data_IF_583876766992
#
_entry.id   IF_583876766992
#
_cell.length_a   1.000
_cell.length_b   1.000
_cell.length_c   1.000
_cell.angle_alpha   90.00
_cell.angle_beta   90.00
_cell.angle_gamma   90.00
#
_symmetry.space_group_name_H-M   'P 1'
#
loop_
_entity.id
_entity.type
_entity.pdbx_description
1 polymer ?
#
# COMPACT_ATOMS: atom_id res chain seq x y z
N UNK A 1 13.95 -30.42 -12.06
CA UNK A 1 13.68 -29.34 -12.82
C UNK A 1 13.41 -28.20 -12.98
N UNK A 2 13.24 -27.29 -12.80
CA UNK A 2 12.62 -26.01 -12.45
C UNK A 2 12.04 -25.34 -14.21
N UNK A 3 10.83 -25.42 -14.19
CA UNK A 3 11.05 -24.45 -15.67
C UNK A 3 10.91 -22.93 -15.46
N UNK A 4 11.82 -22.53 -15.54
CA UNK A 4 12.50 -21.19 -15.25
C UNK A 4 11.67 -20.74 -16.68
N UNK A 5 10.77 -19.88 -16.16
CA UNK A 5 10.18 -18.52 -17.01
C UNK A 5 11.04 -17.95 -17.52
N UNK A 6 10.64 -17.44 -18.71
CA UNK A 6 11.60 -16.34 -19.40
C UNK A 6 11.31 -15.37 -18.69
N UNK A 7 12.66 -14.68 -18.68
CA UNK A 7 12.16 -13.31 -17.59
C UNK A 7 11.96 -12.03 -18.52
N UNK A 8 10.58 -11.34 -18.12
CA UNK A 8 10.37 -10.55 -19.17
C UNK A 8 11.62 -9.50 -20.23
N UNK A 9 11.05 -9.59 -21.08
CA UNK A 9 12.00 -8.32 -22.16
C UNK A 9 12.05 -7.04 -22.06
N UNK A 10 10.85 -6.79 -21.09
CA UNK A 10 10.41 -5.38 -20.85
C UNK A 10 10.44 -5.31 -19.84
N UNK A 11 10.66 -3.95 -19.47
CA UNK A 11 10.93 -3.20 -17.73
C UNK A 11 10.17 -2.31 -18.08
N UNK A 12 9.10 -1.59 -17.13
CA UNK A 12 8.27 -0.27 -17.27
C UNK A 12 9.01 0.01 -16.15
N UNK A 13 9.30 1.90 -16.16
CA UNK A 13 9.98 2.30 -14.79
C UNK A 13 9.43 3.82 -14.76
N UNK A 14 10.11 4.34 -13.64
CA UNK A 14 9.50 5.98 -13.83
C UNK A 14 11.51 6.20 -14.21
N UNK A 15 11.34 7.01 -15.42
CA UNK A 15 12.97 7.31 -15.85
C UNK A 15 13.71 7.91 -14.91
N UNK A 16 14.94 7.51 -14.11
CA UNK A 16 16.14 8.03 -14.07
C UNK A 16 16.44 9.63 -14.90
N UNK A 17 17.31 10.16 -14.87
CA UNK A 17 18.30 11.18 -15.14
C UNK A 17 19.16 10.72 -16.13
N UNK A 18 19.63 9.92 -16.58
CA UNK A 18 19.84 8.89 -17.25
C UNK A 18 18.95 9.45 -19.28
N UNK A 19 18.32 8.23 -18.17
CA UNK A 19 16.71 8.08 -19.30
C UNK A 19 16.19 8.97 -19.73
N UNK A 20 15.58 9.77 -18.86
CA UNK A 20 15.28 11.67 -19.10
C UNK A 20 16.42 12.05 -20.23
N UNK A 21 17.85 12.57 -20.22
CA UNK A 21 18.49 12.81 -21.19
C UNK A 21 18.52 11.95 -22.46
N UNK A 22 17.85 10.64 -22.33
CA UNK A 22 17.56 9.69 -23.60
C UNK A 22 16.44 10.35 -24.33
N UNK A 23 15.35 10.95 -23.85
CA UNK A 23 14.21 10.70 -24.28
C UNK A 23 14.53 12.41 -24.47
N UNK A 24 15.10 13.21 -23.81
CA UNK A 24 15.01 14.75 -24.96
C UNK A 24 15.78 14.68 -26.44
N UNK A 25 16.73 13.38 -26.53
CA UNK A 25 17.14 13.03 -27.60
C UNK A 25 16.40 12.53 -28.73
N UNK A 26 15.75 11.23 -28.03
CA UNK A 26 14.21 10.86 -28.67
C UNK A 26 13.32 11.83 -29.40
N UNK A 27 13.08 12.47 -28.59
CA UNK A 27 12.12 13.76 -28.70
C UNK A 27 12.65 14.69 -29.94
N UNK A 28 13.63 15.12 -29.82
CA UNK A 28 14.38 15.58 -30.87
C UNK A 28 14.20 14.88 -32.99
N UNK A 29 14.84 13.39 -32.12
CA UNK A 29 14.33 12.92 -33.67
C UNK A 29 13.27 12.82 -34.16
N UNK A 30 12.16 12.61 -32.88
CA UNK A 30 10.60 12.01 -33.88
C UNK A 30 10.15 13.18 -33.77
N UNK A 31 10.05 14.32 -33.26
CA UNK A 31 9.12 15.92 -33.38
C UNK A 31 9.91 16.68 -34.10
N UNK A 32 11.45 16.97 -34.35
CA UNK A 32 11.99 17.95 -34.98
C UNK A 32 11.94 17.12 -36.86
N UNK A 33 12.75 16.25 -36.60
CA UNK A 33 13.86 15.13 -37.82
C UNK A 33 12.27 14.70 -38.81
N UNK A 34 11.48 13.59 -37.93
CA UNK A 34 10.25 12.67 -38.70
C UNK A 34 9.31 13.43 -38.91
N UNK A 35 8.80 14.34 -37.63
CA UNK A 35 7.18 14.91 -37.98
C UNK A 35 7.41 16.76 -38.68
N UNK A 36 8.43 16.93 -38.38
CA UNK A 36 8.82 18.52 -38.54
C UNK A 36 7.91 19.56 -37.68
N UNK A 37 8.02 18.81 -36.73
CA UNK A 37 7.29 19.37 -35.27
C UNK A 37 7.35 20.59 -35.04
N UNK A 38 9.03 20.77 -34.50
CA UNK A 38 9.98 21.37 -33.93
C UNK A 38 11.18 21.91 -34.99
N UNK A 39 11.64 23.23 -34.90
CA UNK A 39 12.71 22.98 -35.43
C UNK A 39 13.94 22.43 -35.58
N UNK A 40 14.81 21.73 -36.26
CA UNK A 40 16.06 21.05 -35.96
C UNK A 40 17.15 21.93 -35.73
N UNK A 41 17.62 21.34 -34.00
CA UNK A 41 18.60 22.07 -33.71
C UNK A 41 20.14 21.26 -33.51
N UNK A 42 21.14 21.90 -32.98
CA UNK A 42 22.67 21.41 -33.15
C UNK A 42 22.89 20.60 -31.78
N UNK A 43 21.96 21.15 -30.86
CA UNK A 43 22.18 19.80 -29.46
C UNK A 43 21.57 19.07 -29.86
N UNK A 44 20.58 18.81 -30.86
CA UNK A 44 20.38 17.00 -30.57
C UNK A 44 19.21 16.86 -29.80
N UNK A 45 18.98 17.50 -29.14
CA UNK A 45 18.05 17.47 -28.27
C UNK A 45 16.50 18.46 -27.65
N UNK A 46 15.29 18.20 -27.42
CA UNK A 46 14.09 18.99 -27.32
C UNK A 46 13.93 18.88 -26.10
N UNK A 47 13.68 20.16 -25.31
CA UNK A 47 13.03 20.22 -24.06
C UNK A 47 11.82 21.45 -23.72
N UNK A 48 11.02 21.38 -23.16
CA UNK A 48 10.04 22.10 -22.93
C UNK A 48 9.83 22.44 -21.57
N UNK A 49 8.88 23.93 -20.93
CA UNK A 49 8.95 24.22 -20.02
C UNK A 49 8.16 23.16 -18.49
N UNK A 50 7.58 22.71 -19.23
CA UNK A 50 6.61 21.28 -18.11
C UNK A 50 7.78 20.09 -17.90
N UNK A 51 8.88 20.02 -18.71
CA UNK A 51 9.46 18.66 -17.92
C UNK A 51 10.15 18.79 -17.25
N UNK A 52 9.96 19.96 -15.71
CA UNK A 52 10.61 19.86 -14.37
C UNK A 52 9.51 19.25 -13.81
N UNK A 53 8.27 19.42 -13.96
CA UNK A 53 7.08 19.12 -13.02
C UNK A 53 6.67 17.85 -13.80
N UNK A 54 6.94 17.30 -14.89
CA UNK A 54 6.45 15.68 -15.78
C UNK A 54 6.97 14.96 -15.39
N UNK A 55 6.18 13.95 -15.18
CA UNK A 55 6.49 12.45 -15.33
C UNK A 55 6.44 11.38 -16.36
N UNK A 56 8.22 10.86 -16.11
CA UNK A 56 8.07 10.28 -17.71
C UNK A 56 8.44 8.78 -17.06
N UNK A 57 7.24 7.96 -18.04
CA UNK A 57 7.40 6.30 -17.77
C UNK A 57 8.45 5.40 -19.10
N UNK A 58 9.25 4.98 -18.80
CA UNK A 58 9.70 4.81 -19.59
C UNK A 58 9.22 2.75 -20.11
N UNK A 59 9.55 2.49 -21.73
CA UNK A 59 9.58 0.74 -21.41
C UNK A 59 10.77 0.65 -21.68
N UNK A 60 12.13 -0.10 -21.12
CA UNK A 60 13.08 -0.81 -21.67
C UNK A 60 12.93 -1.73 -22.44
N UNK A 61 14.04 -1.70 -22.50
CA UNK A 61 14.83 -3.50 -23.50
C UNK A 61 16.09 -3.24 -23.67
N UNK A 62 16.58 -4.63 -23.50
CA UNK A 62 18.32 -4.77 -23.44
C UNK A 62 19.16 -3.57 -22.44
N UNK A 63 17.70 -2.73 -21.54
CA UNK A 63 18.42 -2.05 -20.32
C UNK A 63 17.94 0.24 -21.88
N UNK A 64 17.59 -0.23 -22.80
CA UNK A 64 17.45 0.82 -23.38
C UNK A 64 16.24 1.04 -23.48
N UNK A 65 15.91 2.69 -23.94
CA UNK A 65 14.58 3.27 -23.76
C UNK A 65 13.88 3.10 -25.39
N UNK A 66 13.20 1.99 -25.26
CA UNK A 66 12.50 1.46 -26.45
C UNK A 66 10.90 2.74 -26.54
N UNK A 67 10.66 2.99 -25.73
CA UNK A 67 9.03 3.61 -25.61
C UNK A 67 9.53 4.61 -24.63
N UNK A 68 8.46 5.66 -24.33
CA UNK A 68 7.99 6.89 -22.92
C UNK A 68 7.02 7.45 -23.48
N UNK A 69 6.29 7.40 -22.40
CA UNK A 69 5.03 8.56 -21.96
C UNK A 69 5.33 9.73 -20.98
N UNK A 70 4.60 10.71 -21.16
CA UNK A 70 5.17 12.03 -19.92
C UNK A 70 3.64 12.00 -19.64
N UNK A 71 3.29 12.40 -18.34
CA UNK A 71 2.23 13.00 -17.26
C UNK A 71 2.54 13.82 -17.06
N UNK A 72 2.02 15.14 -17.72
CA UNK A 72 1.92 16.64 -16.71
C UNK A 72 0.47 16.49 -15.44
N UNK A 73 1.36 16.36 -14.04
CA UNK A 73 0.21 16.60 -13.00
C UNK A 73 -1.02 17.94 -12.97
N UNK A 74 -1.91 18.08 -12.30
CA UNK A 74 -1.85 19.20 -12.09
C UNK A 74 -1.09 19.97 -11.43
N UNK A 75 -1.23 21.70 -12.04
CA UNK A 75 0.19 22.38 -11.49
C UNK A 75 -0.19 23.76 -12.15
N UNK A 76 0.77 24.83 -11.31
CA UNK A 76 0.68 25.85 -11.97
C UNK A 76 1.13 26.64 -13.10
N UNK A 77 1.85 25.56 -13.83
CA UNK A 77 2.45 25.70 -15.25
C UNK A 77 1.40 25.16 -16.10
N UNK A 78 0.21 24.59 -15.58
CA UNK A 78 -1.22 24.60 -16.55
C UNK A 78 -0.42 22.66 -17.33
N UNK A 79 -1.36 23.06 -18.81
CA UNK A 79 -1.03 21.72 -19.66
C UNK A 79 -0.29 22.54 -20.73
N UNK A 80 -0.14 21.17 -21.58
CA UNK A 80 0.47 21.35 -23.34
C UNK A 80 -0.75 21.97 -23.80
N UNK A 81 -1.72 20.84 -23.90
CA UNK A 81 -2.65 21.32 -24.40
C UNK A 81 -3.60 22.70 -24.61
N UNK A 82 -2.89 23.42 -23.39
CA UNK A 82 -3.19 25.20 -23.15
C UNK A 82 -2.77 25.63 -24.66
N UNK A 83 -2.06 24.87 -25.02
CA UNK A 83 -0.90 25.86 -26.39
C UNK A 83 -2.03 25.72 -27.77
N UNK A 84 -2.82 24.66 -27.97
CA UNK A 84 -3.62 24.01 -29.09
C UNK A 84 -5.21 24.18 -29.05
N UNK A 85 -5.50 24.65 -27.42
CA UNK A 85 -7.04 24.44 -27.29
C UNK A 85 -7.11 26.03 -26.38
N UNK A 86 -8.28 26.93 -26.58
CA UNK A 86 -8.44 27.50 -25.43
C UNK A 86 -9.69 26.56 -24.18
N UNK A 87 -9.20 27.03 -23.30
CA UNK A 87 -9.79 26.17 -22.37
C UNK A 87 -12.07 26.75 -22.21
N UNK A 88 -12.45 28.14 -22.58
CA UNK A 88 -13.83 27.46 -22.54
C UNK A 88 -14.24 26.90 -24.01
N UNK A 89 -13.61 26.47 -24.64
CA UNK A 89 -13.50 25.84 -25.78
C UNK A 89 -13.92 24.45 -25.21
N UNK A 90 -12.98 23.77 -24.80
CA UNK A 90 -12.88 22.40 -24.38
C UNK A 90 -14.29 22.29 -23.31
N UNK A 91 -14.63 20.79 -23.52
CA UNK A 91 -15.96 20.29 -22.64
C UNK A 91 -15.71 20.00 -21.78
N UNK A 92 -14.76 20.80 -20.95
CA UNK A 92 -14.15 19.99 -19.63
C UNK A 92 -13.35 20.36 -18.94
N UNK A 93 -13.81 20.78 -17.74
CA UNK A 93 -12.97 21.43 -16.65
C UNK A 93 -11.34 21.13 -16.21
N UNK A 94 -10.60 20.87 -16.73
CA UNK A 94 -8.89 21.06 -16.13
C UNK A 94 -8.65 21.62 -14.61
N UNK A 95 -9.25 20.86 -13.93
CA UNK A 95 -9.17 21.25 -12.27
C UNK A 95 -8.04 20.46 -11.94
N UNK A 96 -7.92 20.65 -10.01
CA UNK A 96 -6.90 20.00 -9.22
C UNK A 96 -6.94 18.58 -9.44
N UNK A 97 -7.90 18.11 -10.22
CA UNK A 97 -7.89 16.53 -9.90
C UNK A 97 -7.15 16.08 -12.01
N UNK A 98 -7.11 16.78 -12.88
CA UNK A 98 -6.70 16.44 -13.94
C UNK A 98 -5.30 16.08 -14.50
N UNK A 99 -4.88 15.05 -15.02
CA UNK A 99 -3.91 14.80 -15.41
C UNK A 99 -3.46 14.95 -16.78
N UNK A 100 -2.85 15.51 -17.72
CA UNK A 100 -2.27 15.02 -19.04
C UNK A 100 -1.52 13.91 -19.33
N UNK A 101 -1.89 13.34 -20.09
CA UNK A 101 -0.75 11.77 -20.92
C UNK A 101 -0.65 12.95 -22.49
N UNK A 102 0.98 12.89 -22.17
CA UNK A 102 1.31 13.67 -23.48
C UNK A 102 2.60 12.70 -23.46
N UNK A 103 3.45 13.05 -25.06
CA UNK A 103 4.46 12.67 -25.81
C UNK A 103 4.40 11.29 -25.63
N UNK A 104 3.64 10.41 -25.53
CA UNK A 104 3.39 9.07 -26.27
C UNK A 104 4.01 8.31 -27.46
N UNK A 105 5.24 8.05 -27.01
CA UNK A 105 6.38 7.29 -28.21
C UNK A 105 7.18 6.36 -28.08
N UNK A 106 6.42 5.53 -29.15
CA UNK A 106 7.71 4.67 -29.81
C UNK A 106 8.56 4.32 -30.48
N UNK A 107 9.97 3.81 -30.22
CA UNK A 107 10.83 4.07 -31.71
C UNK A 107 10.61 3.00 -32.74
N UNK A 108 10.73 3.61 -33.91
CA UNK A 108 10.59 2.90 -35.00
C UNK A 108 10.49 1.11 -35.18
N UNK A 109 12.05 0.85 -34.59
CA UNK A 109 12.16 -0.40 -34.54
C UNK A 109 11.29 -1.45 -33.62
N UNK A 110 10.43 -0.87 -33.01
CA UNK A 110 9.23 -1.25 -31.64
C UNK A 110 8.06 -0.81 -32.01
N UNK A 111 7.35 0.28 -33.03
CA UNK A 111 6.44 0.40 -32.88
C UNK A 111 5.23 -0.64 -33.72
N UNK A 112 5.28 -1.94 -33.93
CA UNK A 112 5.07 -3.06 -33.79
C UNK A 112 4.23 -4.42 -32.88
N UNK A 113 5.03 -3.47 -31.65
CA UNK A 113 4.50 -4.26 -30.41
C UNK A 113 3.67 -3.14 -29.50
N UNK A 114 3.34 -4.10 -28.25
CA UNK A 114 2.31 -3.73 -27.32
C UNK A 114 2.81 -2.61 -26.47
N UNK A 115 4.05 -2.18 -26.93
CA UNK A 115 4.84 -1.41 -25.77
C UNK A 115 3.53 0.29 -25.95
N UNK A 116 2.93 0.57 -26.72
CA UNK A 116 2.32 1.98 -26.14
C UNK A 116 0.94 1.25 -25.32
N UNK A 117 0.20 -0.01 -26.00
CA UNK A 117 -0.45 -0.29 -24.68
C UNK A 117 0.10 0.18 -23.19
N UNK A 118 1.35 -0.54 -23.05
CA UNK A 118 1.78 -1.24 -21.65
C UNK A 118 1.73 0.35 -21.19
N UNK A 119 2.36 1.18 -22.02
CA UNK A 119 2.87 2.63 -21.53
C UNK A 119 1.05 3.06 -20.49
N UNK A 120 0.53 3.15 -21.44
CA UNK A 120 -0.40 3.75 -21.21
C UNK A 120 -1.70 2.98 -20.45
N UNK A 121 -1.30 1.53 -19.98
CA UNK A 121 -1.95 0.83 -18.56
C UNK A 121 -1.04 1.46 -17.28
N UNK A 122 0.75 1.84 -17.59
CA UNK A 122 1.25 2.31 -16.57
C UNK A 122 0.87 3.95 -16.10
N UNK A 123 0.63 4.25 -17.25
CA UNK A 123 0.45 5.84 -17.14
C UNK A 123 -1.15 6.02 -16.38
N UNK A 124 -1.97 5.26 -16.81
CA UNK A 124 -3.19 5.32 -15.66
C UNK A 124 -3.28 4.86 -14.37
N UNK A 125 -2.22 3.80 -14.23
CA UNK A 125 -2.32 3.29 -12.89
C UNK A 125 -1.45 4.32 -12.20
N UNK A 126 -0.40 5.02 -12.46
CA UNK A 126 0.56 6.03 -12.15
C UNK A 126 -0.86 6.86 -11.31
N UNK A 127 -0.92 7.28 -12.50
CA UNK A 127 -2.38 8.55 -12.23
C UNK A 127 -3.20 8.17 -11.21
N UNK A 128 -4.20 6.95 -11.26
CA UNK A 128 -4.84 6.65 -10.18
C UNK A 128 -4.54 6.81 -8.92
N UNK A 129 -3.16 6.60 -8.89
CA UNK A 129 -2.44 6.00 -7.12
C UNK A 129 -2.14 7.21 -7.11
N UNK A 130 -2.80 8.43 -7.08
CA UNK A 130 -2.18 9.90 -6.89
C UNK A 130 -3.58 10.26 -6.63
N UNK A 131 -4.54 9.05 -7.29
CA UNK A 131 -5.89 10.55 -6.93
C UNK A 131 -6.57 11.35 -8.15
N UNK A 132 -5.50 11.34 -9.44
CA UNK A 132 -6.29 12.04 -10.38
C UNK A 132 -7.42 10.86 -10.96
N UNK A 133 -8.14 11.85 -10.73
CA UNK A 133 -9.99 12.58 -11.22
C UNK A 133 -10.26 12.22 -12.76
N UNK A 134 -9.37 12.90 -13.82
CA UNK A 134 -9.61 13.00 -15.28
C UNK A 134 -8.04 12.81 -16.23
N UNK A 135 -8.28 12.21 -16.74
CA UNK A 135 -7.24 12.41 -17.20
C UNK A 135 -7.51 13.14 -18.86
N UNK A 136 -7.03 14.18 -19.64
CA UNK A 136 -6.64 14.82 -21.17
C UNK A 136 -5.35 14.26 -21.65
N UNK A 137 -5.61 14.20 -22.87
CA UNK A 137 -4.28 13.75 -24.18
C UNK A 137 -5.20 14.38 -25.10
N UNK A 138 -4.03 14.50 -26.00
CA UNK A 138 -3.77 14.51 -27.53
C UNK A 138 -3.42 13.55 -28.33
N UNK A 139 -4.47 12.86 -29.02
CA UNK A 139 -3.60 11.86 -29.88
C UNK A 139 -4.07 11.82 -30.97
N UNK A 140 -2.86 11.63 -31.89
CA UNK A 140 -2.55 11.64 -33.29
C UNK A 140 -3.85 10.59 -33.76
N UNK A 141 -4.38 11.01 -34.72
CA UNK A 141 -5.84 10.00 -35.73
C UNK A 141 -5.85 8.69 -35.57
N UNK A 142 -4.45 8.14 -36.06
CA UNK A 142 -4.54 7.08 -36.76
C UNK A 142 -4.44 5.93 -35.16
N UNK A 143 -4.19 6.76 -34.02
CA UNK A 143 -3.70 6.11 -32.76
C UNK A 143 -4.88 6.11 -31.69
N UNK A 144 -5.67 7.55 -31.91
CA UNK A 144 -6.93 7.36 -31.23
C UNK A 144 -8.09 6.09 -31.02
N UNK A 145 -8.47 5.08 -32.01
CA UNK A 145 -8.42 4.11 -31.42
C UNK A 145 -8.25 3.12 -30.34
N UNK A 146 -7.06 3.08 -30.25
CA UNK A 146 -6.47 2.65 -29.30
C UNK A 146 -6.60 3.28 -27.86
N UNK A 147 -6.89 5.37 -27.60
CA UNK A 147 -7.39 5.49 -26.90
C UNK A 147 -8.82 5.48 -26.29
N UNK A 148 -9.45 5.66 -27.21
CA UNK A 148 -10.57 4.86 -26.96
C UNK A 148 -11.64 3.19 -26.52
N UNK A 149 -10.52 2.41 -27.19
CA UNK A 149 -10.23 1.24 -26.51
C UNK A 149 -10.06 1.39 -25.18
N UNK A 150 -9.11 2.00 -25.08
CA UNK A 150 -8.56 2.26 -23.16
C UNK A 150 -9.53 2.66 -22.23
N UNK A 151 -10.87 3.33 -23.13
CA UNK A 151 -11.84 4.50 -22.42
C UNK A 151 -11.89 5.67 -22.42
N UNK A 152 -10.71 6.53 -23.34
CA UNK A 152 -11.07 7.84 -23.65
C UNK A 152 -12.14 8.04 -24.37
N UNK A 153 -12.72 9.37 -24.16
CA UNK A 153 -13.22 10.15 -25.37
C UNK A 153 -12.93 10.81 -26.03
N UNK A 154 -13.47 10.80 -27.08
CA UNK A 154 -13.06 12.02 -28.58
C UNK A 154 -14.14 13.30 -28.07
N UNK A 155 -13.47 14.34 -28.32
CA UNK A 155 -14.38 16.07 -27.96
C UNK A 155 -14.11 16.42 -29.56
N UNK A 156 -13.98 16.01 -30.47
CA UNK A 156 -14.54 16.60 -31.54
C UNK A 156 -13.56 17.86 -32.16
N UNK A 157 -12.27 18.00 -30.95
CA UNK A 157 -11.48 19.51 -31.03
C UNK A 157 -10.20 18.94 -31.88
N UNK A 158 -9.99 19.48 -32.82
CA UNK A 158 -8.64 18.96 -33.51
C UNK A 158 -7.91 20.27 -33.41
N UNK A 159 -6.65 20.22 -33.81
CA UNK A 159 -5.44 21.05 -34.48
C UNK A 159 -4.02 20.12 -35.21
N UNK A 160 -3.23 20.56 -35.80
CA UNK A 160 -2.74 20.12 -36.70
C UNK A 160 -1.35 20.61 -36.30
N UNK A 161 0.01 20.21 -36.05
CA UNK A 161 1.39 20.37 -35.80
C UNK A 161 2.48 19.75 -36.79
N UNK A 162 3.19 20.25 -37.45
CA UNK A 162 3.66 19.32 -38.18
C UNK A 162 3.42 19.02 -39.37
N UNK A 163 3.10 17.71 -39.78
CA UNK A 163 2.41 16.82 -41.13
C UNK A 163 1.34 16.18 -39.82
N UNK A 164 0.87 16.18 -39.18
CA UNK A 164 0.00 15.49 -38.27
C UNK A 164 -1.33 16.20 -37.85
N UNK A 165 -2.56 15.31 -37.69
CA UNK A 165 -3.36 16.10 -37.00
C UNK A 165 -3.94 15.49 -35.50
N UNK A 166 -4.08 16.56 -34.55
CA UNK A 166 -4.26 15.58 -33.40
C UNK A 166 -5.55 15.99 -32.89
N UNK A 167 -6.30 15.05 -31.85
CA UNK A 167 -7.82 15.42 -31.34
C UNK A 167 -7.07 15.62 -29.97
N UNK A 168 -8.37 16.37 -29.13
CA UNK A 168 -8.54 16.33 -27.86
C UNK A 168 -9.07 15.19 -27.46
N UNK A 169 -8.64 14.97 -26.79
CA UNK A 169 -9.54 13.30 -26.34
C UNK A 169 -9.81 13.17 -24.46
N UNK A 170 -10.41 13.07 -23.47
CA UNK A 170 -10.64 12.72 -22.20
C UNK A 170 -11.34 11.61 -21.99
N UNK A 171 -10.99 10.98 -20.22
CA UNK A 171 -11.41 10.38 -19.71
C UNK A 171 -11.69 10.46 -18.45
N UNK A 172 -12.55 9.95 -17.19
CA UNK A 172 -12.71 10.05 -15.75
C UNK A 172 -11.82 9.04 -15.65
N UNK A 173 -11.01 8.84 -15.06
CA UNK A 173 -10.15 7.77 -14.56
C UNK A 173 -10.62 6.44 -13.67
N UNK A 174 -12.49 6.89 -13.22
CA UNK A 174 -12.95 5.64 -13.33
C UNK A 174 -13.47 4.59 -14.38
N UNK A 175 -13.47 5.55 -15.27
CA UNK A 175 -14.53 4.42 -16.74
C UNK A 175 -13.14 4.32 -17.34
N UNK A 176 -11.85 4.64 -17.21
CA UNK A 176 -10.66 3.93 -17.95
C UNK A 176 -10.51 2.85 -17.29
N UNK A 177 -10.48 2.90 -15.68
CA UNK A 177 -10.70 1.54 -15.10
C UNK A 177 -11.72 0.50 -15.38
N UNK A 178 -12.89 0.95 -15.64
CA UNK A 178 -14.09 0.02 -16.46
C UNK A 178 -13.76 -0.49 -17.73
N UNK A 179 -12.82 0.22 -18.58
CA UNK A 179 -12.51 -0.35 -19.48
C UNK A 179 -11.70 -1.27 -19.81
N UNK A 180 -10.58 -0.88 -18.46
CA UNK A 180 -9.11 -1.99 -18.50
C UNK A 180 -9.86 -3.13 -17.60
N UNK A 181 -11.22 -3.03 -16.57
CA UNK A 181 -11.42 -4.51 -16.49
C UNK A 181 -12.31 -5.22 -17.66
N UNK A 182 -12.63 -4.58 -18.26
CA UNK A 182 -13.46 -5.15 -19.38
C UNK A 182 -12.50 -5.81 -20.44
N UNK A 183 -11.07 -5.02 -20.63
CA UNK A 183 -9.93 -5.84 -21.54
C UNK A 183 -9.19 -6.71 -20.62
N UNK A 184 -9.75 -7.49 -19.44
CA UNK A 184 -9.04 -7.83 -18.02
C UNK A 184 -7.78 -8.86 -19.15
N UNK A 185 -8.35 -10.08 -19.85
CA UNK A 185 -7.20 -11.13 -20.68
C UNK A 185 -6.01 -10.26 -21.29
N UNK A 186 -6.42 -9.00 -21.93
CA UNK A 186 -5.16 -8.00 -22.75
C UNK A 186 -4.36 -7.28 -21.41
N UNK A 187 -4.73 -6.78 -20.57
CA UNK A 187 -4.21 -6.34 -19.16
C UNK A 187 -3.45 -7.40 -18.27
N UNK A 188 -3.80 -8.69 -18.37
CA UNK A 188 -3.29 -8.98 -17.45
C UNK A 188 -2.21 -10.25 -18.55
N UNK A 189 -2.21 -10.19 -19.62
CA UNK A 189 -1.14 -10.62 -21.02
C UNK A 189 -0.28 -9.63 -20.65
N UNK A 190 -0.29 -8.52 -21.06
CA UNK A 190 0.70 -7.33 -20.38
C UNK A 190 1.42 -7.16 -19.36
N UNK A 191 0.70 -7.37 -18.03
CA UNK A 191 1.40 -7.50 -16.70
C UNK A 191 2.34 -8.87 -16.73
N UNK A 192 2.15 -10.05 -16.98
CA UNK A 192 2.71 -10.97 -17.47
C UNK A 192 4.12 -10.87 -17.86
N UNK A 193 4.06 -10.28 -18.89
CA UNK A 193 5.26 -9.80 -20.16
C UNK A 193 6.18 -8.81 -19.62
N UNK A 194 5.67 -7.83 -18.85
CA UNK A 194 6.27 -6.78 -18.19
C UNK A 194 7.04 -7.18 -16.88
N UNK A 195 7.94 -6.67 -16.44
CA UNK A 195 8.83 -6.52 -15.57
C UNK A 195 8.44 -4.83 -14.86
N UNK A 196 7.80 -4.68 -14.03
CA UNK A 196 7.08 -3.68 -13.77
C UNK A 196 7.83 -3.13 -12.85
N UNK A 197 8.45 -1.96 -12.71
CA UNK A 197 9.44 -1.29 -11.11
C UNK A 197 8.80 0.22 -11.06
N UNK A 198 7.21 -0.04 -11.27
CA UNK A 198 6.41 1.33 -11.21
C UNK A 198 6.59 1.03 -9.27
N UNK A 199 6.41 2.24 -8.81
CA UNK A 199 6.04 2.40 -6.87
C UNK A 199 4.92 2.36 -6.95
N UNK A 200 3.89 2.09 -7.40
CA UNK A 200 2.48 1.51 -7.60
C UNK A 200 2.22 -0.01 -8.08
N UNK A 201 1.40 -0.37 -6.91
CA UNK A 201 1.07 -1.51 -7.80
C UNK A 201 0.30 -1.65 -8.82
N UNK A 202 0.27 -2.22 -9.81
CA UNK A 202 -0.17 -2.31 -10.94
C UNK A 202 -1.82 -3.04 -10.97
N UNK A 203 -2.11 -3.81 -9.45
CA UNK A 203 -4.02 -3.97 -9.42
C UNK A 203 -3.96 -3.00 -8.52
N UNK A 204 -5.01 -3.01 -7.80
CA UNK A 204 -5.81 -2.34 -6.72
C UNK A 204 -5.85 -3.61 -6.06
N UNK A 205 -4.54 -3.73 -4.72
CA UNK A 205 -4.75 -4.50 -4.16
C UNK A 205 -6.32 -4.86 -3.57
N UNK A 206 -6.65 -6.28 -3.65
CA UNK A 206 -8.03 -6.67 -3.46
C UNK A 206 -7.93 -6.22 -1.77
N UNK A 207 -9.17 -5.85 -1.78
CA UNK A 207 -9.57 -5.70 -0.49
C UNK A 207 -9.26 -6.11 0.28
N UNK A 208 -8.45 -6.83 1.71
CA UNK A 208 -8.14 -7.70 2.01
C UNK A 208 -8.89 -7.70 3.41
N UNK A 209 -10.10 -8.60 3.46
CA UNK A 209 -11.18 -8.10 4.60
C UNK A 209 -10.60 -9.20 5.96
N UNK A 210 -10.60 -8.59 7.41
CA UNK A 210 -9.96 -9.62 7.97
C UNK A 210 -11.33 -10.21 8.88
N UNK A 211 -11.50 -11.93 7.93
CA UNK A 211 -12.31 -12.76 8.47
C UNK A 211 -13.88 -12.69 7.79
N UNK A 212 -14.72 -13.40 8.38
CA UNK A 212 -15.95 -13.43 8.59
C UNK A 212 -16.80 -14.37 7.69
N UNK A 213 -15.93 -14.62 6.31
CA UNK A 213 -15.86 -15.76 5.31
C UNK A 213 -16.42 -17.08 5.68
N UNK A 214 -15.93 -17.86 6.87
CA UNK A 214 -15.75 -19.03 7.70
C UNK A 214 -17.20 -18.74 8.50
N UNK A 215 -17.34 -17.93 8.91
CA UNK A 215 -19.06 -17.49 9.57
C UNK A 215 -20.37 -17.44 8.53
N UNK A 216 -20.23 -16.84 7.55
CA UNK A 216 -21.01 -16.61 6.19
C UNK A 216 -20.97 -18.55 5.82
N UNK A 217 -20.27 -19.04 5.07
CA UNK A 217 -20.41 -20.74 4.81
C UNK A 217 -21.03 -21.54 6.88
N UNK A 218 -21.40 -21.20 7.99
CA UNK A 218 -21.50 -21.95 8.97
C UNK A 218 -23.19 -21.36 8.84
N UNK A 219 -23.17 -20.11 8.28
CA UNK A 219 -24.31 -19.58 8.21
C UNK A 219 -24.60 -18.07 9.51
N UNK A 220 -24.73 -17.13 8.42
CA UNK A 220 -24.97 -16.19 9.55
C UNK A 220 -26.45 -16.09 10.99
N UNK A 221 -27.26 -16.79 10.74
CA UNK A 221 -28.26 -17.15 11.27
C UNK A 221 -27.62 -17.89 12.47
N UNK A 222 -27.03 -18.97 12.52
CA UNK A 222 -26.16 -19.56 13.01
C UNK A 222 -27.59 -21.07 13.86
N UNK A 223 -28.78 -21.04 12.93
CA UNK A 223 -29.74 -21.53 12.83
C UNK A 223 -29.62 -22.98 13.56
N UNK A 224 -28.34 -23.65 12.53
CA UNK A 224 -27.61 -24.98 12.67
C UNK A 224 -25.80 -24.77 13.09
N UNK A 225 -25.55 -24.29 14.69
CA UNK A 225 -24.08 -24.67 14.90
C UNK A 225 -22.83 -25.68 14.21
N UNK A 226 -23.74 -27.01 13.91
CA UNK A 226 -23.28 -27.94 13.71
C UNK A 226 -21.97 -27.83 12.23
N UNK A 227 -22.78 -27.12 11.77
CA UNK A 227 -21.91 -26.65 10.28
C UNK A 227 -20.62 -26.40 10.10
N UNK A 228 -20.04 -25.51 11.76
CA UNK A 228 -18.54 -25.35 11.77
C UNK A 228 -17.79 -26.55 11.41
N UNK A 229 -18.63 -28.05 11.88
CA UNK A 229 -17.74 -29.27 11.20
C UNK A 229 -17.71 -29.02 9.80
N UNK A 230 -17.96 -28.55 9.16
CA UNK A 230 -17.58 -28.90 7.76
C UNK A 230 -17.38 -27.68 6.93
N UNK A 231 -16.90 -26.60 7.79
CA UNK A 231 -15.61 -26.13 7.41
C UNK A 231 -14.37 -25.38 7.81
N UNK A 232 -13.11 -26.18 7.25
CA UNK A 232 -12.23 -25.67 7.54
C UNK A 232 -11.82 -23.92 7.25
N UNK A 233 -11.57 -23.57 8.61
CA UNK A 233 -11.56 -21.90 9.05
C UNK A 233 -9.86 -21.92 8.55
N UNK A 234 -9.59 -21.00 7.66
CA UNK A 234 -8.69 -20.54 7.26
C UNK A 234 -8.85 -18.89 6.61
N UNK A 235 -9.71 -18.16 7.14
CA UNK A 235 -9.94 -17.07 6.95
C UNK A 235 -9.25 -15.86 8.50
N UNK A 236 -8.98 -16.22 9.06
CA UNK A 236 -8.24 -15.38 10.61
C UNK A 236 -7.48 -16.74 11.02
N UNK A 237 -5.87 -16.25 10.97
CA UNK A 237 -5.15 -17.56 11.85
C UNK A 237 -5.31 -17.29 13.13
N UNK A 238 -6.37 -18.00 13.34
CA UNK A 238 -7.01 -18.57 14.89
C UNK A 238 -6.49 -19.71 15.05
N UNK A 239 -6.23 -20.28 16.20
CA UNK A 239 -5.32 -21.23 16.08
C UNK A 239 -6.60 -22.36 16.36
N UNK A 240 -5.21 -23.98 15.26
CA UNK A 240 -5.93 -24.79 14.87
C UNK A 240 -5.77 -25.98 15.92
N UNK A 241 -5.99 -25.92 17.00
CA UNK A 241 -6.03 -26.62 18.15
C UNK A 241 -6.64 -25.77 19.46
N UNK A 242 -7.26 -27.10 20.07
CA UNK A 242 -8.79 -25.99 21.18
C UNK A 242 -7.37 -25.34 22.28
N UNK A 243 -8.15 -24.86 23.59
CA UNK A 243 -8.22 -24.36 24.61
C UNK A 243 -7.20 -25.41 25.36
N UNK A 244 -6.15 -25.16 26.26
CA UNK A 244 -5.64 -25.90 27.23
C UNK A 244 -6.56 -27.15 28.62
N UNK A 245 -6.75 -28.47 28.27
CA UNK A 245 -7.87 -29.09 28.66
C UNK A 245 -8.69 -28.45 30.24
N UNK A 246 -7.79 -28.06 31.32
CA UNK A 246 -7.94 -27.30 32.10
C UNK A 246 -8.64 -26.04 32.15
N UNK A 247 -8.70 -25.26 31.27
CA UNK A 247 -9.59 -23.85 30.50
C UNK A 247 -11.26 -24.17 30.28
N UNK A 248 -11.23 -25.63 29.37
CA UNK A 248 -12.45 -26.07 28.94
C UNK A 248 -13.27 -26.53 30.02
N UNK A 249 -12.93 -27.56 31.00
CA UNK A 249 -13.40 -27.94 31.93
C UNK A 249 -13.73 -26.75 33.01
N UNK A 250 -12.61 -26.01 33.81
CA UNK A 250 -13.16 -24.65 34.45
C UNK A 250 -14.78 -23.65 33.31
N UNK A 251 -14.26 -23.31 32.23
CA UNK A 251 -15.64 -22.92 31.15
C UNK A 251 -16.90 -23.51 31.49
N UNK A 252 -16.96 -25.02 31.25
CA UNK A 252 -17.30 -26.22 30.95
C UNK A 252 -18.64 -26.08 32.88
N UNK A 253 -17.34 -26.38 33.60
CA UNK A 253 -18.14 -26.17 35.37
C UNK A 253 -18.75 -25.33 35.39
N UNK A 254 -18.31 -23.80 35.23
CA UNK A 254 -19.04 -22.43 35.54
C UNK A 254 -19.52 -21.94 34.54
N UNK A 255 -20.14 -22.33 33.27
CA UNK A 255 -20.90 -21.39 32.10
C UNK A 255 -21.56 -20.79 32.66
N UNK A 256 -22.71 -21.50 33.74
CA UNK A 256 -24.24 -20.59 34.12
C UNK A 256 -23.88 -19.42 34.83
N UNK A 257 -22.61 -19.56 36.06
CA UNK A 257 -22.26 -18.63 36.69
C UNK A 257 -21.75 -17.45 36.06
N UNK A 258 -20.47 -17.58 34.85
CA UNK A 258 -20.33 -17.24 34.16
C UNK A 258 -20.94 -16.39 33.59
N UNK A 259 -22.26 -16.68 32.89
CA UNK A 259 -23.05 -16.28 31.92
C UNK A 259 -24.16 -14.89 32.78
N UNK A 260 -24.43 -15.30 33.97
CA UNK A 260 -25.43 -14.33 35.10
C UNK A 260 -24.51 -13.74 35.68
N UNK A 261 -22.80 -13.46 35.77
CA UNK A 261 -22.24 -12.57 36.25
C UNK A 261 -21.58 -11.58 35.96
N UNK A 262 -21.26 -10.29 36.42
CA UNK A 262 -20.72 -9.11 35.83
C UNK A 262 -19.25 -9.48 36.88
N UNK A 263 -18.07 -9.22 35.72
CA UNK A 263 -16.89 -8.93 37.09
C UNK A 263 -16.59 -7.67 37.24
N UNK A 264 -15.52 -7.61 38.10
CA UNK A 264 -14.84 -6.10 39.10
C UNK A 264 -14.85 -5.81 37.41
N UNK A 265 -15.20 -3.91 38.14
CA UNK A 265 -14.73 -2.99 36.78
C UNK A 265 -13.19 -3.24 36.66
N UNK A 266 -12.26 -3.04 37.61
CA UNK A 266 -11.13 -3.05 37.69
C UNK A 266 -9.86 -4.28 37.23
N UNK A 267 -10.42 -5.62 37.09
CA UNK A 267 -10.17 -6.74 36.43
C UNK A 267 -9.24 -7.25 37.27
N UNK A 268 -9.25 -6.79 38.50
CA UNK A 268 -8.12 -7.19 39.45
C UNK A 268 -7.59 -8.30 39.78
N UNK A 269 -8.27 -10.14 39.78
CA UNK A 269 -7.74 -10.98 39.30
C UNK A 269 -7.03 -11.51 37.94
N UNK A 270 -7.38 -10.34 36.85
CA UNK A 270 -7.20 -11.27 35.88
C UNK A 270 -5.55 -10.17 35.75
N UNK A 271 -5.53 -9.15 36.27
CA UNK A 271 -3.91 -8.42 36.28
C UNK A 271 -2.94 -8.86 37.35
N UNK A 272 -3.86 -9.16 38.15
CA UNK A 272 -2.69 -10.04 39.57
C UNK A 272 -2.39 -11.72 38.57
N UNK A 273 -3.15 -12.02 37.91
CA UNK A 273 -3.14 -13.66 37.29
C UNK A 273 -1.78 -13.34 35.89
N UNK A 274 -1.56 -12.34 35.25
CA UNK A 274 -0.93 -12.05 34.26
C UNK A 274 0.18 -11.38 35.11
N UNK A 275 0.50 -10.56 35.73
CA UNK A 275 1.52 -10.21 36.56
C UNK A 275 2.14 -11.12 37.20
N UNK A 276 1.85 -12.12 37.86
CA UNK A 276 2.03 -13.31 38.25
C UNK A 276 2.81 -14.37 37.28
N UNK A 277 2.02 -14.64 36.18
CA UNK A 277 2.41 -15.84 34.72
C UNK A 277 3.91 -14.78 34.60
N UNK A 278 3.33 -13.05 34.01
CA UNK A 278 5.03 -13.19 32.90
C UNK A 278 5.92 -11.97 33.96
N UNK A 279 5.73 -11.94 35.34
CA UNK A 279 6.84 -11.72 36.22
C UNK A 279 6.89 -10.07 36.34
N UNK A 280 5.59 -9.59 35.68
CA UNK A 280 5.62 -8.32 36.18
C UNK A 280 4.92 -7.55 37.23
N UNK A 281 5.11 -6.06 37.35
CA UNK A 281 4.39 -5.43 38.28
C UNK A 281 2.85 -5.10 38.41
N UNK A 282 1.80 -5.43 39.24
CA UNK A 282 0.32 -5.26 38.46
C UNK A 282 -0.03 -3.89 38.26
N UNK A 283 0.82 -3.12 38.46
CA UNK A 283 0.91 -1.82 37.64
C UNK A 283 1.25 -0.96 36.56
N UNK A 284 2.04 -2.22 35.86
CA UNK A 284 2.37 -2.00 34.69
C UNK A 284 1.29 -3.10 33.42
N UNK A 285 0.57 -3.80 34.14
CA UNK A 285 -0.76 -4.31 33.33
C UNK A 285 -2.42 -3.66 32.76
N UNK A 286 -2.66 -3.48 31.79
CA UNK A 286 -3.80 -3.02 31.37
C UNK A 286 -4.79 -4.01 30.73
N UNK A 287 -5.60 -4.70 31.25
CA UNK A 287 -6.30 -5.56 30.28
C UNK A 287 -7.57 -5.33 29.26
N UNK A 288 -7.49 -5.89 28.16
CA UNK A 288 -8.71 -5.80 27.25
C UNK A 288 -9.84 -6.36 26.79
N UNK A 289 -10.30 -6.39 25.66
CA UNK A 289 -11.69 -6.89 25.25
C UNK A 289 -10.96 -7.44 23.76
N UNK A 290 -9.84 -8.08 23.73
CA UNK A 290 -8.51 -8.66 22.84
C UNK A 290 -7.89 -7.34 22.15
N UNK A 291 -7.03 -7.36 21.24
CA UNK A 291 -5.93 -6.62 21.00
C UNK A 291 -6.91 -5.76 20.18
N UNK A 292 -7.66 -5.75 19.71
CA UNK A 292 -8.13 -4.14 18.96
C UNK A 292 -9.25 -3.23 19.89
N UNK A 293 -9.60 -3.97 20.82
CA UNK A 293 -10.28 -3.03 21.65
C UNK A 293 -9.05 -2.45 22.49
N UNK A 294 -7.69 -3.00 22.79
CA UNK A 294 -6.91 -2.06 23.08
C UNK A 294 -6.32 -1.18 22.21
N UNK A 295 -6.01 -1.48 20.71
CA UNK A 295 -5.90 -0.55 19.87
C UNK A 295 -6.57 0.55 19.38
N UNK A 296 -8.05 0.57 19.21
CA UNK A 296 -9.31 1.06 19.48
C UNK A 296 -9.19 2.37 20.80
N UNK A 297 -8.76 1.98 22.19
CA UNK A 297 -9.02 2.73 23.38
C UNK A 297 -7.83 3.83 22.96
N UNK A 298 -6.50 2.95 23.01
CA UNK A 298 -5.72 3.68 23.22
C UNK A 298 -4.73 5.00 21.69
N UNK A 299 -4.87 4.56 20.71
CA UNK A 299 -4.48 5.31 19.34
C UNK A 299 -4.98 6.27 19.27
N UNK A 300 -6.57 6.61 19.30
CA UNK A 300 -7.37 7.89 19.08
C UNK A 300 -7.26 8.83 20.63
N UNK A 301 -6.64 8.23 21.18
CA UNK A 301 -6.81 9.12 22.68
C UNK A 301 -4.93 9.99 22.75
N UNK A 302 -3.96 9.58 22.21
CA UNK A 302 -2.63 9.61 21.86
C UNK A 302 -2.75 10.24 20.44
N UNK A 303 -3.17 10.07 19.47
CA UNK A 303 -2.85 10.85 18.43
C UNK A 303 -3.94 11.54 17.97
N UNK A 304 -3.56 12.26 16.69
CA UNK A 304 -4.48 12.97 15.95
C UNK A 304 -4.12 13.51 14.61
N UNK A 305 -5.05 13.99 13.51
CA UNK A 305 -4.32 14.10 12.39
C UNK A 305 -2.80 14.77 12.45
N UNK A 306 -2.53 15.66 13.26
CA UNK A 306 -0.98 16.37 13.26
C UNK A 306 0.33 15.00 13.82
N UNK A 307 -0.35 13.96 14.11
CA UNK A 307 0.98 13.03 14.06
C UNK A 307 1.16 12.22 13.26
N UNK A 308 2.50 12.58 13.20
CA UNK A 308 3.53 11.24 12.00
C UNK A 308 3.87 9.98 13.02
N UNK A 309 3.30 9.19 12.40
CA UNK A 309 3.54 7.37 12.58
C UNK A 309 4.29 6.62 11.69
N UNK A 310 5.20 6.15 12.21
CA UNK A 310 6.13 4.84 11.32
C UNK A 310 4.84 3.16 11.56
N UNK A 311 5.02 2.61 10.43
CA UNK A 311 4.48 1.29 10.30
C UNK A 311 5.34 0.70 9.36
N UNK A 312 5.46 -0.72 9.39
CA UNK A 312 6.62 -1.36 8.52
C UNK A 312 5.00 -1.65 7.44
N UNK A 313 5.32 -2.10 5.95
CA UNK A 313 4.36 -2.46 4.64
C UNK A 313 5.02 -3.65 4.41
N UNK A 314 4.53 -4.77 4.20
CA UNK A 314 3.32 -5.07 4.85
C UNK A 314 3.33 -4.85 6.46
N UNK A 315 2.08 -5.43 7.17
CA UNK A 315 1.97 -5.55 8.28
C UNK A 315 0.64 -5.86 8.62
N UNK A 316 0.32 -5.91 9.71
CA UNK A 316 -1.29 -6.07 10.35
C UNK A 316 -1.89 -4.69 9.72
N UNK A 317 -3.25 -5.07 9.06
CA UNK A 317 -3.77 -4.09 8.57
C UNK A 317 -4.80 -3.43 9.35
N UNK A 318 -4.90 -3.49 10.59
CA UNK A 318 -5.50 -3.37 11.35
C UNK A 318 -5.01 -1.86 11.93
N UNK A 319 -3.76 -1.52 12.19
CA UNK A 319 -3.11 -0.73 12.34
C UNK A 319 -2.86 0.47 11.16
N UNK A 320 -2.90 0.39 9.90
CA UNK A 320 -3.16 0.93 8.79
C UNK A 320 -4.62 1.88 8.97
N UNK A 321 -5.46 0.73 9.13
CA UNK A 321 -7.10 1.32 9.45
C UNK A 321 -6.91 2.49 10.03
N UNK A 322 -6.78 1.83 11.69
CA UNK A 322 -6.91 3.33 12.41
C UNK A 322 -6.42 4.48 11.89
N UNK A 323 -4.81 3.90 11.94
CA UNK A 323 -3.88 5.11 12.26
C UNK A 323 -4.16 6.33 10.76
N UNK A 324 -4.99 5.34 9.76
CA UNK A 324 -5.08 6.32 8.96
C UNK A 324 -6.40 6.63 8.36
N UNK A 325 -7.76 6.12 8.20
CA UNK A 325 -8.91 6.06 8.31
C UNK A 325 -9.51 6.37 10.09
N UNK A 326 -9.64 6.26 10.94
CA UNK A 326 -10.25 6.34 11.70
C UNK A 326 -9.39 7.89 13.03
N UNK A 327 -8.14 8.21 12.96
CA UNK A 327 -7.72 9.00 13.72
C UNK A 327 -6.96 10.09 12.46
N UNK A 328 -6.73 9.71 11.38
CA UNK A 328 -6.19 10.43 10.25
C UNK A 328 -4.67 10.93 10.17
N UNK A 329 -3.91 10.53 10.99
CA UNK A 329 -2.91 10.72 11.01
C UNK A 329 -1.60 10.51 9.60
N UNK A 330 -0.40 11.15 9.20
CA UNK A 330 0.07 11.32 8.70
C UNK A 330 0.87 9.56 8.80
N UNK A 331 0.99 8.81 7.97
CA UNK A 331 1.54 7.45 8.51
C UNK A 331 3.24 7.48 7.10
N UNK A 332 4.30 7.26 8.05
CA UNK A 332 5.24 7.10 6.74
C UNK A 332 5.40 5.26 6.96
N UNK A 333 5.53 4.98 5.56
CA UNK A 333 5.88 3.03 5.38
C UNK A 333 7.50 3.15 5.31
N UNK A 334 7.75 2.01 6.07
CA UNK A 334 8.89 1.45 5.64
C UNK A 334 8.57 0.45 4.56
N UNK A 335 9.09 0.37 3.70
CA UNK A 335 8.80 -1.19 2.82
C UNK A 335 9.85 -2.39 3.12
N UNK A 336 8.85 -3.35 3.15
CA UNK A 336 9.56 -4.98 3.05
C UNK A 336 9.54 -5.47 2.15
N UNK A 337 11.14 -5.61 1.75
CA UNK A 337 10.53 -5.75 0.19
C UNK A 337 11.01 -7.81 -0.11
N UNK A 338 10.28 -8.56 -0.72
CA UNK A 338 10.36 -9.96 -1.31
C UNK A 338 11.74 -10.02 -1.57
N UNK A 339 12.55 -9.62 -2.53
CA UNK A 339 14.13 -9.63 -2.58
C UNK A 339 15.02 -10.18 -1.13
N UNK A 340 14.56 -9.54 0.13
CA UNK A 340 15.36 -9.46 1.43
C UNK A 340 14.11 -10.66 2.47
N UNK A 341 13.68 -11.23 1.80
CA UNK A 341 12.83 -11.77 2.88
C UNK A 341 11.58 -11.42 3.67
N UNK A 342 10.76 -9.81 3.15
CA UNK A 342 10.65 -8.99 3.67
C UNK A 342 11.13 -8.46 5.66
N UNK A 343 12.42 -8.87 5.66
CA UNK A 343 13.29 -8.52 6.83
C UNK A 343 13.11 -6.63 6.65
N UNK A 344 13.12 -5.91 7.96
CA UNK A 344 13.10 -4.86 8.26
C UNK A 344 14.36 -4.31 7.75
N UNK A 345 14.98 -3.52 7.15
CA UNK A 345 15.93 -2.78 7.39
C UNK A 345 16.33 -2.13 8.27
N UNK A 346 17.33 -2.62 9.28
CA UNK A 346 17.75 -2.43 10.70
C UNK A 346 18.20 -0.79 10.86
N UNK A 347 18.79 -0.66 9.89
CA UNK A 347 19.86 0.94 9.78
C UNK A 347 18.66 1.65 9.10
N UNK A 348 17.72 1.54 8.10
CA UNK A 348 16.90 2.28 7.53
C UNK A 348 15.17 2.35 8.95
N UNK A 349 14.96 1.65 10.07
CA UNK A 349 13.86 1.81 10.87
C UNK A 349 14.91 2.68 12.45
N UNK A 350 16.00 2.31 12.55
CA UNK A 350 16.92 3.37 13.30
C UNK A 350 16.51 4.68 13.23
N UNK A 351 16.98 4.96 11.58
CA UNK A 351 16.88 6.46 11.40
C UNK A 351 15.74 7.14 11.15
N UNK A 352 14.62 5.97 11.14
CA UNK A 352 13.25 6.66 11.32
C UNK A 352 12.45 6.85 12.33
N UNK A 353 13.09 5.90 13.46
CA UNK A 353 13.05 6.23 14.63
C UNK A 353 13.39 7.45 15.45
N UNK A 354 14.31 7.59 15.25
CA UNK A 354 15.68 8.38 14.98
C UNK A 354 15.15 9.59 15.19
N UNK A 355 14.34 9.74 14.06
CA UNK A 355 13.57 11.04 13.43
C UNK A 355 12.42 11.86 14.35
N UNK A 356 12.05 11.00 15.77
CA UNK A 356 10.98 11.39 16.45
C UNK A 356 9.64 11.28 15.86
N UNK A 357 9.17 10.59 15.66
CA UNK A 357 7.64 10.37 15.37
C UNK A 357 6.56 10.27 16.39
N UNK A 358 5.66 10.32 16.84
CA UNK A 358 4.63 10.39 17.66
C UNK A 358 4.43 8.90 17.92
N UNK A 359 4.79 8.11 17.07
CA UNK A 359 4.35 6.45 17.19
C UNK A 359 4.83 5.80 16.37
N UNK A 360 5.10 4.60 16.54
CA UNK A 360 6.09 3.42 15.39
C UNK A 360 5.44 2.41 16.05
N UNK A 361 4.80 1.81 15.29
CA UNK A 361 4.07 0.36 15.42
C UNK A 361 4.79 -0.87 15.13
N UNK A 362 5.36 -2.06 15.59
CA UNK A 362 6.08 -2.79 15.26
C UNK A 362 5.14 -4.29 15.71
N UNK A 363 4.81 -4.76 14.61
CA UNK A 363 3.84 -6.29 14.90
C UNK A 363 5.51 -7.32 14.85
N UNK A 364 5.16 -8.16 16.00
CA UNK A 364 6.06 -8.94 16.14
C UNK A 364 5.94 -10.11 17.00
N UNK A 365 6.39 -11.43 16.36
CA UNK A 365 6.37 -11.47 14.80
C UNK A 365 5.76 -10.95 14.07
N UNK A 366 6.12 -10.48 13.32
CA UNK A 366 5.57 -9.73 12.57
C UNK A 366 4.15 -10.39 11.58
N UNK A 367 3.04 -9.78 11.26
CA UNK A 367 1.77 -10.34 10.63
C UNK A 367 1.69 -9.73 8.98
N UNK A 368 1.61 -10.02 7.66
CA UNK A 368 1.85 -11.38 7.43
C UNK A 368 3.10 -12.00 7.22
N UNK A 369 4.24 -11.22 7.50
CA UNK A 369 5.63 -11.83 6.61
C UNK A 369 5.92 -12.97 7.76
N UNK A 370 5.58 -13.04 9.00
CA UNK A 370 6.23 -13.80 9.99
C UNK A 370 7.46 -13.60 9.95
N UNK A 371 8.29 -12.08 10.09
CA UNK A 371 9.77 -12.28 10.41
C UNK A 371 10.06 -11.58 11.89
N UNK A 372 10.65 -12.17 12.53
CA UNK A 372 10.91 -11.53 13.86
C UNK A 372 12.36 -10.72 14.23
N UNK A 373 12.35 -9.26 14.94
CA UNK A 373 13.48 -8.21 15.50
C UNK A 373 13.34 -9.19 17.02
N UNK A 374 14.38 -9.34 16.78
CA UNK A 374 15.27 -9.88 18.17
C UNK A 374 14.75 -8.61 19.42
N UNK A 375 15.21 -9.20 20.21
CA UNK A 375 14.99 -8.37 21.88
C UNK A 375 15.94 -7.25 22.02
N UNK A 376 17.48 -7.74 21.36
CA UNK A 376 18.22 -6.74 21.07
C UNK A 376 17.92 -5.32 20.30
N UNK A 377 17.38 -6.49 19.34
CA UNK A 377 17.20 -5.28 17.80
C UNK A 377 16.22 -4.14 18.18
N UNK A 378 14.87 -4.39 18.98
CA UNK A 378 13.72 -3.27 19.25
C UNK A 378 14.39 -2.82 20.34
N UNK A 379 15.30 -3.34 21.20
CA UNK A 379 16.40 -2.76 22.64
C UNK A 379 16.97 -1.59 22.07
N UNK A 380 17.57 -1.54 20.71
CA UNK A 380 18.15 -0.67 19.86
C UNK A 380 17.24 0.63 19.33
N UNK A 381 16.16 0.23 18.99
CA UNK A 381 14.98 1.14 18.64
C UNK A 381 14.67 1.87 19.83
N UNK A 382 14.33 1.46 20.90
CA UNK A 382 14.03 2.28 21.93
C UNK A 382 15.01 3.22 22.64
N UNK A 383 16.77 2.98 22.40
CA UNK A 383 17.33 3.65 22.71
C UNK A 383 17.75 4.07 21.55
N UNK A 384 16.83 4.68 20.47
CA UNK A 384 17.14 5.80 19.44
C UNK A 384 16.09 6.60 19.48
N UNK A 385 14.77 6.17 20.04
CA UNK A 385 13.77 6.91 20.27
C UNK A 385 13.73 8.05 20.81
N UNK A 386 13.80 9.39 20.58
CA UNK A 386 13.30 10.30 21.59
C UNK A 386 12.27 9.76 22.46
N UNK A 387 12.28 10.38 23.36
CA UNK A 387 11.25 10.26 24.55
C UNK A 387 9.65 10.41 24.69
N UNK A 388 10.15 11.77 23.66
CA UNK A 388 8.63 11.92 23.16
C UNK A 388 7.99 10.82 21.94
N UNK A 389 8.75 9.85 21.51
CA UNK A 389 8.13 8.84 20.57
C UNK A 389 7.43 8.21 21.54
N UNK A 390 6.54 7.37 21.19
CA UNK A 390 5.90 6.26 21.93
C UNK A 390 6.08 4.77 20.46
N UNK A 391 6.57 3.80 21.56
CA UNK A 391 6.81 2.50 20.76
C UNK A 391 5.96 1.45 21.19
N UNK A 392 5.24 1.36 20.05
CA UNK A 392 3.87 0.26 20.47
C UNK A 392 4.66 -1.18 19.50
N UNK A 393 4.40 -2.21 20.79
CA UNK A 393 4.86 -3.64 20.06
C UNK A 393 4.12 -4.51 20.63
N UNK A 394 3.71 -5.38 18.99
CA UNK A 394 2.54 -5.82 19.03
C UNK A 394 3.07 -7.40 19.28
N UNK A 395 2.85 -8.24 20.15
CA UNK A 395 3.29 -9.60 20.42
C UNK A 395 2.29 -10.72 20.37
N UNK A 396 1.16 -10.80 19.72
CA UNK A 396 0.27 -11.30 19.61
C UNK A 396 0.80 -12.82 19.23
N UNK A 397 2.08 -12.81 18.31
CA UNK A 397 2.29 -14.19 18.01
C UNK A 397 3.89 -14.57 18.66
N UNK A 398 3.91 -14.20 19.85
CA UNK A 398 5.65 -14.22 20.41
C UNK A 398 5.69 -15.39 21.11
N UNK A 399 4.47 -15.86 21.67
CA UNK A 399 4.57 -17.77 22.06
C UNK A 399 4.89 -18.13 21.26
N UNK A 400 4.77 -18.30 19.74
CA UNK A 400 5.61 -19.14 18.85
C UNK A 400 6.66 -19.62 18.70
N UNK A 401 7.87 -18.05 19.15
CA UNK A 401 8.58 -17.72 19.11
C UNK A 401 9.58 -17.40 20.15
N UNK A 402 8.76 -17.86 21.69
CA UNK A 402 9.51 -17.38 23.29
C UNK A 402 9.87 -16.38 23.63
N UNK A 403 10.77 -15.55 22.37
CA UNK A 403 11.48 -13.88 23.12
C UNK A 403 10.97 -12.58 23.06
N UNK A 404 9.95 -12.26 24.00
CA UNK A 404 9.01 -10.97 24.51
C UNK A 404 10.27 -10.07 24.96
N UNK A 405 10.05 -9.20 24.33
CA UNK A 405 10.48 -7.40 24.82
C UNK A 405 9.79 -6.91 26.22
N UNK A 406 8.62 -7.60 26.65
CA UNK A 406 7.95 -6.96 28.04
C UNK A 406 8.69 -6.51 29.08
N UNK A 407 10.17 -7.17 29.31
CA UNK A 407 10.93 -7.35 30.08
C UNK A 407 11.72 -5.76 29.87
N UNK A 408 11.69 -4.88 28.92
CA UNK A 408 11.93 -3.86 28.34
C UNK A 408 11.00 -3.06 28.93
N UNK A 409 10.07 -3.06 29.37
CA UNK A 409 9.32 -1.60 30.13
C UNK A 409 9.45 -1.63 31.23
N UNK A 410 10.71 -2.12 31.93
CA UNK A 410 11.45 -1.11 33.24
C UNK A 410 12.50 -0.55 33.35
N UNK A 411 13.08 -0.23 31.87
CA UNK A 411 14.39 0.78 30.99
C UNK A 411 13.59 2.00 30.20
N UNK A 412 12.11 2.10 29.43
CA UNK A 412 11.97 2.57 28.50
C UNK A 412 10.37 2.96 28.54
N UNK A 413 9.96 3.93 29.44
CA UNK A 413 9.17 4.49 29.36
C UNK A 413 8.10 4.73 28.78
N UNK A 414 8.22 4.77 27.43
CA UNK A 414 7.91 5.07 25.58
C UNK A 414 7.79 3.46 25.25
N UNK A 415 7.90 2.48 25.99
CA UNK A 415 7.46 1.47 25.07
C UNK A 415 6.04 0.78 26.01
N UNK A 416 5.32 0.35 25.30
CA UNK A 416 4.24 -0.03 25.63
C UNK A 416 3.92 -1.56 24.70
N UNK A 417 3.98 -2.51 25.26
CA UNK A 417 3.57 -3.84 24.62
C UNK A 417 2.48 -4.48 24.78
N UNK A 418 1.63 -4.85 23.55
CA UNK A 418 0.39 -5.77 23.77
C UNK A 418 0.37 -7.02 23.64
N UNK A 419 -0.28 -7.66 23.84
CA UNK A 419 -0.39 -9.14 23.76
C UNK A 419 -1.91 -9.82 24.01
N UNK A 420 -1.67 -10.83 23.00
CA UNK A 420 -3.56 -11.22 23.40
C UNK A 420 -3.28 -12.83 23.25
N UNK A 421 -4.56 -13.19 24.29
CA UNK A 421 -4.83 -14.56 24.01
C UNK A 421 -5.17 -15.24 22.69
N UNK A 422 -5.52 -14.90 21.86
CA UNK A 422 -6.17 -15.18 20.74
C UNK A 422 -5.70 -16.46 20.24
N UNK A 423 -4.56 -16.46 19.87
CA UNK A 423 -3.55 -17.24 19.22
C UNK A 423 -2.92 -18.15 19.75
N UNK A 424 -1.87 -18.16 20.21
CA UNK A 424 -1.09 -19.46 20.97
C UNK A 424 -1.83 -20.06 22.43
N UNK A 425 -2.50 -19.10 22.73
CA UNK A 425 -3.88 -19.72 24.08
C UNK A 425 -5.08 -19.92 23.48
N UNK A 426 -5.65 -20.23 22.07
CA UNK A 426 -6.57 -20.62 21.51
C UNK A 426 -7.90 -20.02 21.80
N UNK A 427 -7.64 -18.71 22.16
CA UNK A 427 -9.06 -18.08 23.48
C UNK A 427 -9.35 -16.71 22.06
N UNK A 428 -9.70 -17.07 21.33
CA UNK A 428 -10.13 -16.00 20.07
C UNK A 428 -11.44 -15.18 20.48
N UNK A 429 -12.35 -16.62 20.85
CA UNK A 429 -13.71 -16.36 21.23
C UNK A 429 -14.04 -15.37 22.28
N UNK A 430 -12.94 -15.43 23.45
CA UNK A 430 -13.19 -15.14 24.86
C UNK A 430 -12.63 -13.54 24.64
N UNK A 431 -12.22 -12.87 23.51
CA UNK A 431 -11.85 -11.60 23.86
C UNK A 431 -10.42 -11.41 24.53
N UNK A 432 -9.79 -11.69 24.91
CA UNK A 432 -8.74 -11.84 26.29
C UNK A 432 -7.57 -10.92 25.63
N UNK A 433 -7.06 -9.99 25.79
CA UNK A 433 -5.87 -8.93 26.12
C UNK A 433 -5.37 -8.51 26.76
N UNK A 434 -4.01 -8.14 26.77
CA UNK A 434 -3.30 -6.73 28.21
C UNK A 434 -2.35 -6.13 27.13
N UNK A 435 -2.51 -5.09 27.87
CA UNK A 435 -0.78 -3.96 27.50
C UNK A 435 -0.28 -4.50 28.59
N UNK A 436 1.24 -4.21 28.17
CA UNK A 436 2.17 -4.31 29.27
C UNK A 436 3.06 -2.76 28.83
N UNK A 437 2.89 -1.94 30.15
CA UNK A 437 4.53 -0.61 29.92
C UNK A 437 4.87 0.15 31.17
N UNK A 438 5.66 0.82 31.37
CA UNK A 438 5.81 0.90 32.40
C UNK A 438 5.05 1.74 33.43
N UNK A 439 4.50 1.50 34.81
CA UNK A 439 3.70 1.93 36.01
C UNK A 439 3.63 3.54 35.16
N UNK A 440 2.56 4.45 35.89
CA UNK A 440 2.37 5.96 35.58
C UNK A 440 2.16 6.16 36.93
#
# INVERSE_FOLDING_TARGET
>A
MTTGHPRPSTVVAEADAAQREAIYRIRHDVYAVELGQHPVNTAGRLTDRLDDVNRYLVALRDGEVAAFVSITPPGPLGYSVDKYFERPEMPLDLDGGTYEIRLLTVLEQHRDTDLAATLMVAAYRWIEARGGRTVVAIGRDEVTPMYVRGGMRRTGLTTTSGAVTFELMHADVAEVRAAFDALEPVVAAIERAVDWRLHVPLRKPAACFHGGVSFEAVGVGLDDLGRHRDVVNADVLDAWFPPAPAVLDALHDELPWLLRTSPPVDCAGLVAAVATARGLDPACVLPGAGSSDLIFRALPRWLDRSSRVVLLDPTYGEYAHVLEKVVGCRVERLPLERSDDYRPDLAALVDLVASGPDLVVLVNPNSPTGQVLTVDEVDLLLRAAPPSTRVWVDETYVDFVGQTVEPLIRRHDHLVVCKSMSKAYALSGARVAYLAAAAH
#
